data_IF_173281446683
#
_entry.id   IF_173281446683
#
_cell.length_a   1.000
_cell.length_b   1.000
_cell.length_c   1.000
_cell.angle_alpha   90.00
_cell.angle_beta   90.00
_cell.angle_gamma   90.00
#
_symmetry.space_group_name_H-M   'P 1'
#
loop_
_entity.id
_entity.type
_entity.pdbx_description
1 polymer ?
#
# COMPACT_ATOMS: atom_id res chain seq x y z
N UNK A 1 -7.80 3.20 21.93
CA UNK A 1 -8.31 2.18 22.17
C UNK A 1 -7.43 1.55 23.78
N UNK A 2 -8.27 1.16 24.89
CA UNK A 2 -7.59 0.43 25.98
C UNK A 2 -7.51 -0.57 25.65
N UNK A 3 -6.74 -1.42 26.69
CA UNK A 3 -6.54 -3.01 26.78
C UNK A 3 -7.89 -3.76 26.74
N UNK A 4 -8.71 -2.85 27.76
CA UNK A 4 -10.42 -3.64 28.10
C UNK A 4 -11.31 -3.57 27.22
N UNK A 5 -11.19 -2.52 26.40
CA UNK A 5 -12.11 -1.86 25.25
C UNK A 5 -11.30 -3.23 24.18
N UNK A 6 -10.28 -3.23 23.59
CA UNK A 6 -9.74 -4.24 22.79
C UNK A 6 -10.21 -5.53 22.97
N UNK A 7 -9.92 -5.89 24.56
CA UNK A 7 -10.67 -7.31 24.80
C UNK A 7 -12.10 -7.66 24.47
N UNK A 8 -13.04 -6.48 24.48
CA UNK A 8 -14.38 -6.29 24.61
C UNK A 8 -14.59 -6.56 22.50
N UNK A 9 -13.99 -5.92 22.20
CA UNK A 9 -14.07 -6.02 20.51
C UNK A 9 -13.66 -6.95 20.06
N UNK A 10 -12.39 -7.69 20.88
CA UNK A 10 -12.28 -9.04 20.28
C UNK A 10 -13.33 -10.02 20.14
N UNK A 11 -14.11 -10.07 21.32
CA UNK A 11 -15.10 -10.91 21.58
C UNK A 11 -16.30 -10.41 20.88
N UNK A 12 -16.32 -9.39 20.37
CA UNK A 12 -17.59 -9.43 19.24
C UNK A 12 -17.47 -9.73 17.93
N UNK A 13 -16.09 -9.68 17.43
CA UNK A 13 -15.93 -9.61 16.34
C UNK A 13 -15.64 -11.32 16.13
N UNK A 14 -15.44 -12.35 17.37
CA UNK A 14 -15.81 -13.81 17.48
C UNK A 14 -16.98 -14.13 17.61
N UNK A 15 -18.26 -13.48 17.96
CA UNK A 15 -19.22 -13.27 18.05
C UNK A 15 -19.69 -13.43 16.67
N UNK A 16 -19.57 -12.68 15.85
CA UNK A 16 -19.72 -12.17 14.34
C UNK A 16 -19.21 -13.36 13.62
N UNK A 17 -17.63 -13.64 13.92
CA UNK A 17 -17.16 -14.54 12.76
C UNK A 17 -16.37 -15.81 13.40
N UNK A 18 -16.91 -17.11 13.71
CA UNK A 18 -16.29 -18.00 14.20
C UNK A 18 -14.98 -18.51 13.92
N UNK A 19 -14.15 -18.02 12.65
CA UNK A 19 -13.09 -18.14 12.35
C UNK A 19 -12.17 -17.00 13.12
N UNK A 20 -12.39 -16.38 13.55
CA UNK A 20 -11.42 -15.07 14.04
C UNK A 20 -10.46 -15.67 15.02
N UNK A 21 -9.46 -15.57 14.98
CA UNK A 21 -8.18 -15.52 15.82
C UNK A 21 -8.59 -15.40 17.62
N UNK A 22 -8.70 -16.18 17.87
CA UNK A 22 -8.96 -16.38 19.75
C UNK A 22 -7.72 -15.57 20.12
N UNK A 23 -8.11 -14.76 20.99
CA UNK A 23 -7.09 -13.80 21.81
C UNK A 23 -5.83 -15.16 22.80
N UNK A 24 -5.27 -15.40 21.89
CA UNK A 24 -3.92 -15.97 22.51
C UNK A 24 -3.33 -16.02 23.96
N UNK A 25 -3.05 -16.80 25.29
CA UNK A 25 -2.86 -17.04 26.65
C UNK A 25 -2.27 -15.93 26.92
N UNK A 26 -0.77 -15.95 25.85
CA UNK A 26 0.31 -14.48 26.17
C UNK A 26 -0.28 -13.37 25.50
N UNK A 27 -1.52 -13.01 24.86
CA UNK A 27 -2.13 -11.87 25.13
C UNK A 27 -1.43 -10.81 23.84
N UNK A 28 -0.30 -11.36 23.18
CA UNK A 28 0.45 -10.97 21.99
C UNK A 28 -0.61 -10.40 20.70
N UNK A 29 -1.64 -10.88 20.44
CA UNK A 29 -3.22 -10.40 19.61
C UNK A 29 -3.31 -9.48 20.29
N UNK A 30 -3.87 -9.13 21.54
CA UNK A 30 -4.47 -8.33 22.27
C UNK A 30 -3.81 -6.73 22.29
N UNK A 31 -2.24 -6.89 22.57
CA UNK A 31 -1.49 -6.17 22.89
C UNK A 31 -0.99 -5.23 20.96
N UNK A 32 -1.15 -6.29 20.03
CA UNK A 32 -0.79 -6.18 18.50
C UNK A 32 -2.01 -5.10 18.26
N UNK A 33 -3.12 -5.47 18.72
CA UNK A 33 -4.72 -4.89 18.31
C UNK A 33 -4.70 -3.36 19.05
N UNK A 34 -4.37 -3.38 20.37
CA UNK A 34 -4.38 -1.85 20.87
C UNK A 34 -2.83 -1.00 20.46
N UNK A 35 -1.86 -1.90 19.96
CA UNK A 35 -1.12 -0.74 19.44
C UNK A 35 -2.17 -0.05 17.67
N UNK A 36 -2.60 -0.85 17.11
CA UNK A 36 -3.02 -0.64 15.80
C UNK A 36 -4.23 0.43 15.90
N UNK A 37 -5.42 0.14 16.96
CA UNK A 37 -6.05 0.99 17.53
C UNK A 37 -5.88 1.96 18.19
N UNK A 38 -4.67 2.31 18.35
CA UNK A 38 -4.71 3.48 20.06
C UNK A 38 -5.02 4.13 19.76
N UNK A 39 -5.06 4.90 18.60
CA UNK A 39 -6.09 6.50 18.05
C UNK A 39 -7.76 6.23 17.87
N UNK A 40 -8.37 5.14 17.68
CA UNK A 40 -9.38 4.61 17.39
C UNK A 40 -10.70 4.47 18.36
N UNK A 41 -11.45 5.51 18.39
CA UNK A 41 -12.63 5.11 19.84
C UNK A 41 -12.93 3.84 19.48
N UNK A 42 -13.46 3.38 20.69
CA UNK A 42 -14.45 1.51 21.06
C UNK A 42 -15.27 1.84 20.07
N UNK A 43 -16.81 2.90 20.27
CA UNK A 43 -17.86 3.04 19.59
C UNK A 43 -17.87 3.23 17.62
N UNK A 44 -16.35 3.42 17.55
CA UNK A 44 -15.76 3.86 15.91
C UNK A 44 -15.27 2.44 15.83
N UNK A 45 -14.76 1.90 16.57
CA UNK A 45 -14.54 0.17 15.82
C UNK A 45 -15.40 -0.87 15.73
N UNK A 46 -16.35 -0.41 17.02
CA UNK A 46 -17.69 -1.14 16.66
C UNK A 46 -18.52 -1.10 15.89
N UNK A 47 -18.55 0.10 15.37
CA UNK A 47 -19.37 0.38 14.43
C UNK A 47 -18.92 -0.38 12.92
N UNK A 48 -17.34 0.23 12.66
CA UNK A 48 -16.76 -0.30 11.55
C UNK A 48 -16.52 -2.00 11.27
N UNK A 49 -16.65 -2.81 12.83
CA UNK A 49 -16.66 -4.27 12.92
C UNK A 49 -18.07 -4.34 12.19
N UNK A 50 -19.27 -4.16 12.50
CA UNK A 50 -20.68 -4.14 12.72
C UNK A 50 -21.02 -3.95 10.58
N UNK A 51 -20.21 -3.16 10.46
CA UNK A 51 -20.78 -2.61 8.56
C UNK A 51 -20.08 -3.47 8.17
N UNK A 52 -18.58 -4.11 8.28
CA UNK A 52 -17.43 -4.93 7.63
C UNK A 52 -18.38 -6.23 7.23
N UNK A 53 -19.15 -7.18 8.66
CA UNK A 53 -19.77 -7.89 8.42
C UNK A 53 -20.73 -8.04 7.87
N UNK A 54 -21.86 -6.52 7.83
CA UNK A 54 -22.93 -6.33 6.48
C UNK A 54 -22.62 -6.02 5.14
N UNK A 55 -21.44 -5.90 4.89
CA UNK A 55 -20.58 -5.40 3.59
C UNK A 55 -20.60 -6.71 2.67
N UNK A 56 -20.67 -6.31 1.16
CA UNK A 56 -20.86 -7.23 -0.26
C UNK A 56 -19.29 -7.93 0.28
N UNK A 57 -18.38 -7.43 0.33
CA UNK A 57 -16.97 -8.24 0.51
C UNK A 57 -16.88 -9.15 1.41
N UNK A 58 -17.19 -9.10 2.44
CA UNK A 58 -17.27 -9.74 3.51
C UNK A 58 -18.31 -11.06 2.83
N UNK A 59 -19.07 -11.08 2.53
CA UNK A 59 -20.27 -12.03 2.03
C UNK A 59 -19.38 -12.67 0.55
N UNK A 60 -18.67 -12.46 -0.15
CA UNK A 60 -18.04 -12.46 -1.04
C UNK A 60 -16.68 -13.41 -0.65
N UNK A 61 -15.61 -12.81 0.26
CA UNK A 61 -14.35 -13.38 0.70
C UNK A 61 -14.06 -14.10 1.74
N UNK A 62 -15.24 -13.99 2.89
CA UNK A 62 -15.41 -14.74 3.70
C UNK A 62 -14.38 -14.41 5.11
N UNK A 63 -13.44 -12.81 4.44
CA UNK A 63 -12.10 -12.84 4.98
C UNK A 63 -12.01 -12.09 6.22
N UNK A 64 -12.27 -12.67 7.87
CA UNK A 64 -12.29 -11.94 8.64
C UNK A 64 -11.88 -10.24 9.12
N UNK A 65 -11.99 -9.50 9.65
CA UNK A 65 -11.93 -7.86 9.41
C UNK A 65 -10.58 -7.91 10.58
N UNK A 66 -9.43 -6.92 10.10
CA UNK A 66 -8.26 -6.62 10.75
C UNK A 66 -8.41 -5.49 11.38
N UNK A 67 -7.45 -5.50 12.50
CA UNK A 67 -7.10 -4.06 13.21
C UNK A 67 -7.03 -2.85 11.95
N UNK A 68 -6.18 -3.12 10.86
CA UNK A 68 -6.14 -2.34 9.92
C UNK A 68 -7.34 -2.16 9.07
N UNK A 69 -8.05 -2.75 8.85
CA UNK A 69 -9.37 -2.43 8.05
C UNK A 69 -10.09 -1.40 8.91
N UNK A 70 -10.30 -1.66 10.52
CA UNK A 70 -11.22 -0.66 11.35
C UNK A 70 -10.47 0.61 11.73
N UNK A 71 -8.73 0.69 11.52
CA UNK A 71 -8.18 1.80 11.25
C UNK A 71 -8.31 2.45 10.33
N UNK A 72 -8.23 1.62 9.27
CA UNK A 72 -8.13 2.41 7.74
C UNK A 72 -9.85 3.15 7.08
N UNK A 73 -11.02 2.44 7.98
CA UNK A 73 -12.61 2.88 8.25
C UNK A 73 -12.56 4.02 9.03
N UNK A 74 -11.86 4.31 10.29
CA UNK A 74 -12.14 5.21 10.82
C UNK A 74 -11.28 6.69 10.30
N UNK A 75 -10.18 6.19 9.67
CA UNK A 75 -9.42 7.53 8.61
C UNK A 75 -10.13 7.75 7.64
N UNK A 76 -10.84 7.01 6.97
CA UNK A 76 -11.77 7.55 5.75
C UNK A 76 -12.90 8.61 6.94
N UNK A 77 -13.67 7.70 7.80
CA UNK A 77 -14.77 8.37 8.43
C UNK A 77 -14.22 9.91 8.74
N UNK A 78 -13.05 10.10 9.20
CA UNK A 78 -12.90 11.44 10.02
C UNK A 78 -12.40 12.46 8.37
N UNK A 79 -12.54 12.02 7.21
CA UNK A 79 -11.68 12.43 5.99
C UNK A 79 -13.05 13.33 5.73
N UNK A 80 -14.46 13.30 5.98
CA UNK A 80 -15.49 14.16 5.50
C UNK A 80 -16.31 14.48 7.16
N UNK A 81 -16.48 15.72 6.68
CA UNK A 81 -17.13 16.45 5.59
C UNK A 81 -16.01 16.94 4.56
N UNK A 82 -16.28 16.97 3.21
CA UNK A 82 -15.39 17.85 2.44
C UNK A 82 -16.11 19.24 2.47
N UNK A 83 -15.22 20.22 3.55
CA UNK A 83 -15.13 21.50 3.11
C UNK A 83 -14.59 21.75 2.17
N UNK A 84 -15.06 22.89 1.01
CA UNK A 84 -14.95 22.95 -0.17
C UNK A 84 -13.19 23.45 0.39
N UNK A 85 -11.96 22.77 -0.72
CA UNK A 85 -11.03 22.50 -0.84
C UNK A 85 -10.34 24.26 -1.01
N UNK A 86 -10.52 24.53 0.22
CA UNK A 86 -9.75 25.85 0.35
C UNK A 86 -8.10 25.85 -0.16
N UNK A 87 -7.91 26.55 -1.09
CA UNK A 87 -6.85 26.56 -2.09
C UNK A 87 -5.76 26.31 -0.96
N UNK A 88 -5.17 24.73 -1.22
CA UNK A 88 -4.06 24.63 -0.80
C UNK A 88 -3.19 24.99 -2.60
N UNK A 89 -2.45 25.64 -2.14
CA UNK A 89 -1.70 26.27 -3.48
C UNK A 89 -1.39 25.53 -4.15
N UNK A 90 -1.27 25.95 -5.74
CA UNK A 90 -0.32 24.47 -6.70
C UNK A 90 0.46 23.94 -5.79
N UNK A 91 1.30 24.61 -5.18
CA UNK A 91 3.18 24.62 -4.28
C UNK A 91 2.86 23.60 -2.73
N UNK A 92 1.86 23.27 -2.35
CA UNK A 92 1.83 22.53 -1.11
C UNK A 92 1.09 21.23 -1.79
N UNK A 93 0.72 21.19 -2.99
CA UNK A 93 0.07 19.83 -3.69
C UNK A 93 0.99 19.06 -4.35
N UNK A 94 2.46 19.82 -4.82
CA UNK A 94 3.54 19.13 -5.56
C UNK A 94 4.39 19.20 -4.48
N UNK A 95 4.67 19.63 -3.08
CA UNK A 95 5.70 19.05 -2.01
C UNK A 95 4.40 17.92 -0.94
N UNK A 96 3.62 18.14 -1.39
CA UNK A 96 2.56 16.59 -0.72
C UNK A 96 3.26 15.14 -1.94
N UNK A 97 2.95 16.02 -2.94
CA UNK A 97 3.40 14.95 -4.12
C UNK A 97 4.95 14.08 -3.81
N UNK A 98 5.37 15.54 -4.21
CA UNK A 98 7.22 14.95 -3.90
C UNK A 98 7.40 14.03 -2.66
N UNK A 99 7.03 14.33 -1.48
CA UNK A 99 7.10 13.43 -0.28
C UNK A 99 6.29 12.25 -0.67
N UNK A 100 5.35 11.74 -1.23
CA UNK A 100 4.61 10.89 -1.55
C UNK A 100 5.55 10.00 -2.15
N UNK A 101 6.01 10.33 -3.11
CA UNK A 101 6.63 9.75 -4.36
C UNK A 101 8.45 9.07 -3.08
N UNK A 102 8.84 9.75 -2.62
CA UNK A 102 9.73 10.05 -2.00
C UNK A 102 9.21 8.61 -0.81
N UNK A 103 8.58 8.75 -0.09
CA UNK A 103 8.12 7.34 0.57
C UNK A 103 7.75 6.52 -0.15
N UNK A 104 7.23 6.16 -1.50
CA UNK A 104 6.91 5.21 -1.94
C UNK A 104 8.40 4.74 -2.37
N UNK A 105 9.56 5.66 -2.96
CA UNK A 105 10.66 5.10 -3.47
C UNK A 105 11.60 4.16 -1.90
N UNK A 106 11.65 5.09 -1.07
CA UNK A 106 11.83 4.26 0.44
C UNK A 106 11.33 3.10 0.63
N UNK A 107 10.13 2.97 0.89
CA UNK A 107 9.22 1.64 0.72
C UNK A 107 9.17 0.43 0.10
N UNK A 108 9.76 0.95 -1.42
CA UNK A 108 10.09 -0.26 -2.29
C UNK A 108 11.58 -0.51 -2.13
N UNK A 109 12.06 0.14 -1.95
CA UNK A 109 14.17 0.23 -1.42
C UNK A 109 14.34 -0.81 -0.11
N UNK A 110 13.31 -0.71 0.84
CA UNK A 110 13.80 -1.50 2.27
C UNK A 110 12.96 -3.22 1.46
N UNK A 111 11.95 -3.23 1.23
CA UNK A 111 11.43 -3.81 0.33
C UNK A 111 12.64 -5.01 -0.62
N UNK A 112 13.12 -4.57 -1.57
CA UNK A 112 14.57 -4.48 -1.83
C UNK A 112 15.33 -5.16 -1.14
N UNK A 113 16.03 -4.74 -0.07
CA UNK A 113 17.07 -5.01 0.68
C UNK A 113 16.53 -5.92 1.64
N UNK A 114 15.38 -6.25 1.88
CA UNK A 114 14.55 -7.69 2.82
C UNK A 114 15.05 -8.00 1.69
N UNK A 115 14.62 -8.32 0.30
CA UNK A 115 14.14 -9.88 -0.20
C UNK A 115 15.75 -9.95 -0.75
N UNK A 116 16.79 -9.03 -1.08
CA UNK A 116 17.68 -9.38 -1.96
C UNK A 116 19.11 -9.70 -1.42
N UNK A 117 19.00 -8.89 0.21
CA UNK A 117 19.97 -8.67 0.69
C UNK A 117 21.12 -7.57 0.24
N UNK A 118 20.75 -6.40 -0.29
CA UNK A 118 21.61 -5.28 -0.69
C UNK A 118 21.24 -4.74 0.46
N UNK A 119 22.59 -4.11 0.32
CA UNK A 119 22.80 -2.58 1.60
C UNK A 119 21.69 -1.45 1.04
N UNK A 120 21.01 -1.25 2.03
CA UNK A 120 20.06 0.08 1.91
C UNK A 120 19.81 1.03 0.62
N UNK A 121 21.35 1.59 0.82
CA UNK A 121 21.91 2.30 -0.22
C UNK A 121 21.36 1.92 -1.55
N UNK A 122 22.11 0.92 -1.86
CA UNK A 122 22.10 0.14 -3.24
C UNK A 122 20.44 -0.42 -3.35
N UNK A 123 19.63 -0.84 -2.63
CA UNK A 123 18.82 -1.10 -2.77
C UNK A 123 17.79 0.15 -3.38
N UNK A 124 18.14 1.32 -2.61
CA UNK A 124 17.63 2.42 -2.73
C UNK A 124 18.08 3.01 -5.05
N UNK A 125 18.95 2.84 -5.13
CA UNK A 125 19.57 2.91 -6.35
C UNK A 125 19.10 1.90 -7.32
N UNK A 126 18.99 0.86 -6.75
CA UNK A 126 18.13 -0.54 -8.09
C UNK A 126 16.58 0.38 -8.33
N UNK A 127 16.38 0.61 -7.03
CA UNK A 127 15.01 0.93 -6.94
C UNK A 127 14.48 2.69 -7.90
N UNK A 128 15.22 3.43 -7.80
CA UNK A 128 15.65 4.55 -8.78
C UNK A 128 15.70 4.46 -9.97
N UNK A 129 16.68 3.11 -9.96
CA UNK A 129 16.84 3.05 -11.61
C UNK A 129 16.33 1.84 -12.23
N UNK A 130 15.48 1.49 -11.89
CA UNK A 130 13.77 0.83 -12.14
C UNK A 130 13.04 1.81 -12.64
N UNK A 131 12.78 2.73 -11.67
CA UNK A 131 11.75 3.76 -11.97
C UNK A 131 12.06 4.97 -13.15
N UNK A 132 13.53 4.92 -13.52
CA UNK A 132 14.12 5.92 -14.50
C UNK A 132 13.63 5.12 -15.82
N UNK A 133 14.12 3.54 -15.52
CA UNK A 133 13.48 2.74 -16.86
C UNK A 133 11.63 2.90 -17.47
N UNK A 134 11.04 3.00 -16.44
CA UNK A 134 9.82 2.71 -16.76
C UNK A 134 9.35 4.36 -16.71
N UNK A 135 9.76 5.46 -16.35
CA UNK A 135 9.25 6.46 -16.77
C UNK A 135 9.34 7.12 -18.23
N UNK A 136 10.24 6.36 -18.89
CA UNK A 136 9.93 6.92 -20.74
C UNK A 136 8.96 5.35 -21.14
N UNK A 137 8.47 6.35 -22.12
CA UNK A 137 7.43 5.45 -23.20
C UNK A 137 8.33 3.92 -24.00
N UNK A 138 8.22 2.69 -23.87
CA UNK A 138 8.61 1.65 -24.39
C UNK A 138 8.65 1.57 -26.31
N UNK A 139 9.90 1.63 -26.58
CA UNK A 139 9.48 1.77 -28.06
C UNK A 139 9.37 0.24 -28.91
N UNK A 140 8.95 -0.87 -28.19
CA UNK A 140 8.66 -1.74 -29.06
C UNK A 140 7.32 -2.13 -29.10
N UNK A 141 6.79 -1.32 -29.95
CA UNK A 141 5.76 -1.14 -30.82
C UNK A 141 4.53 -2.87 -29.89
N UNK A 142 4.81 -3.66 -29.75
CA UNK A 142 4.13 -4.91 -29.01
C UNK A 142 3.81 -4.69 -27.75
N UNK A 143 4.67 -3.77 -27.14
CA UNK A 143 4.38 -3.26 -26.22
C UNK A 143 3.54 -2.37 -25.50
N UNK A 144 2.18 -2.92 -24.66
CA UNK A 144 1.26 -2.24 -23.88
C UNK A 144 1.56 -1.51 -22.59
N UNK A 145 2.37 -1.48 -22.31
CA UNK A 145 3.03 -0.89 -21.16
C UNK A 145 2.66 1.00 -20.99
N UNK A 146 2.28 1.88 -20.29
CA UNK A 146 2.10 2.96 -20.06
C UNK A 146 3.05 3.27 -19.65
N UNK A 147 3.70 4.74 -19.35
CA UNK A 147 4.25 5.01 -18.64
C UNK A 147 4.20 4.99 -17.16
N UNK A 148 5.38 4.59 -16.49
CA UNK A 148 5.90 4.59 -15.20
C UNK A 148 5.12 2.64 -14.97
N UNK A 149 4.29 1.85 -15.88
CA UNK A 149 4.22 0.23 -15.73
C UNK A 149 5.26 -0.56 -16.22
N UNK A 150 6.02 -1.46 -15.96
CA UNK A 150 6.71 -3.03 -16.00
C UNK A 150 6.13 -2.83 -17.57
N UNK A 151 6.68 -3.02 -18.38
CA UNK A 151 6.81 -3.67 -20.04
C UNK A 151 6.62 -5.27 -19.78
N UNK A 152 5.16 -4.89 -20.55
CA UNK A 152 4.48 -6.40 -21.00
C UNK A 152 4.96 -7.21 -22.50
N UNK A 153 4.18 -8.46 -22.57
CA UNK A 153 4.61 -9.30 -23.36
C UNK A 153 4.00 -8.76 -24.60
N UNK A 154 3.85 -9.33 -25.61
CA UNK A 154 2.91 -9.18 -26.65
C UNK A 154 1.11 -9.55 -26.20
N UNK A 155 1.12 -10.20 -25.26
CA UNK A 155 0.21 -10.97 -24.84
C UNK A 155 -0.68 -10.04 -23.72
N UNK A 156 -0.02 -9.45 -23.72
CA UNK A 156 0.07 -8.10 -22.44
C UNK A 156 0.39 -8.45 -20.90
N UNK A 157 1.08 -9.81 -20.85
CA UNK A 157 1.85 -10.14 -19.74
C UNK A 157 3.25 -9.42 -19.38
N UNK A 158 3.05 -9.26 -17.71
CA UNK A 158 4.22 -8.25 -17.37
C UNK A 158 5.41 -9.40 -17.85
N UNK A 159 6.61 -9.21 -18.02
CA UNK A 159 8.01 -9.46 -18.10
C UNK A 159 8.57 -10.13 -16.98
N UNK A 160 8.24 -11.34 -16.32
CA UNK A 160 8.23 -11.66 -15.60
C UNK A 160 10.08 -12.55 -15.35
N UNK A 161 10.64 -12.60 -16.49
CA UNK A 161 12.00 -13.27 -16.76
C UNK A 161 13.63 -12.17 -16.86
N UNK A 162 13.10 -10.68 -17.41
CA UNK A 162 14.04 -9.84 -17.78
C UNK A 162 14.92 -9.05 -16.56
N UNK A 163 15.56 -9.21 -15.90
CA UNK A 163 16.19 -7.98 -14.61
C UNK A 163 15.80 -6.65 -14.99
N UNK A 164 15.03 -6.06 -14.34
CA UNK A 164 14.35 -5.22 -13.93
C UNK A 164 13.04 -4.94 -15.00
N UNK A 165 12.60 -5.58 -15.61
CA UNK A 165 11.14 -5.66 -16.11
C UNK A 165 10.60 -4.79 -17.33
N UNK A 166 11.88 -5.00 -17.53
CA UNK A 166 12.05 -3.90 -19.31
C UNK A 166 12.26 -4.84 -20.04
N UNK A 167 11.76 -4.01 -21.39
CA UNK A 167 12.32 -4.16 -22.87
C UNK A 167 13.93 -3.77 -23.18
N UNK A 168 14.51 -4.12 -23.96
CA UNK A 168 16.47 -3.47 -23.57
C UNK A 168 15.86 -2.05 -24.59
N UNK A 169 15.37 -2.19 -25.19
CA UNK A 169 14.99 -0.58 -26.00
C UNK A 169 14.38 0.29 -25.33
N UNK A 170 14.07 0.03 -24.10
CA UNK A 170 13.24 0.93 -23.42
C UNK A 170 14.50 1.24 -22.48
N UNK A 171 15.35 0.29 -21.65
CA UNK A 171 16.67 0.82 -21.06
C UNK A 171 17.28 1.73 -22.06
N UNK A 172 17.47 1.20 -23.32
CA UNK A 172 18.63 2.26 -24.13
C UNK A 172 17.95 3.59 -24.61
N UNK A 173 16.63 3.77 -24.58
CA UNK A 173 15.83 4.80 -23.90
C UNK A 173 16.32 5.94 -23.72
N UNK A 174 16.38 5.34 -21.97
CA UNK A 174 16.66 5.98 -21.16
C UNK A 174 18.44 6.03 -21.01
N UNK A 175 19.02 5.49 -21.16
CA UNK A 175 20.63 5.86 -21.41
C UNK A 175 20.76 6.64 -22.20
N UNK A 176 20.12 6.42 -23.80
CA UNK A 176 20.80 7.47 -24.56
C UNK A 176 19.68 9.05 -24.67
N UNK A 177 18.44 8.81 -23.43
CA UNK A 177 18.23 10.17 -23.61
C UNK A 177 19.15 10.99 -22.48
N UNK A 178 19.69 10.13 -21.31
CA UNK A 178 20.41 10.83 -20.48
C UNK A 178 21.79 11.65 -21.19
N UNK A 179 22.29 11.50 -22.67
CA UNK A 179 23.14 12.21 -23.01
C UNK A 179 23.24 13.40 -24.12
N UNK A 180 22.24 13.92 -23.77
CA UNK A 180 21.54 14.85 -24.74
C UNK A 180 21.06 16.02 -24.23
N UNK A 181 21.48 16.45 -22.70
CA UNK A 181 22.05 17.03 -21.80
C UNK A 181 23.51 18.16 -21.44
#
# INVERSE_FOLDING_TARGET
MNDVEVGRLLTVVKMLDQRAPQPDKAGMLRKLWQGLLAHVPFAAAKQATEEWYRSDRYRETRETITPADIAGWWRSRRREPVAPRGMIGAAAREAAAVLAEEAATRGMALWTHLRTGLELEAAVCEVEARRLVTSVPCPWEPCRAGVGQPCTDWKGRPLAKTAGGAHAGRVQAVIGGSTQV
#
